data_IF_604701615014
#
_entry.id   IF_604701615014
#
_cell.length_a   1.000
_cell.length_b   1.000
_cell.length_c   1.000
_cell.angle_alpha   90.00
_cell.angle_beta   90.00
_cell.angle_gamma   90.00
#
_symmetry.space_group_name_H-M   'P 1'
#
loop_
_entity.id
_entity.type
_entity.pdbx_description
1 polymer ?
#
# COMPACT_ATOMS: atom_id res chain seq x y z
N UNK A 1 -11.48 -12.81 2.09
CA UNK A 1 -11.55 -12.57 3.73
C UNK A 1 -12.49 -11.46 4.31
N UNK A 2 -13.53 -12.21 5.01
CA UNK A 2 -14.78 -11.05 5.43
C UNK A 2 -13.52 -9.92 6.66
N UNK A 3 -13.76 -8.86 5.68
CA UNK A 3 -13.00 -7.55 6.04
C UNK A 3 -13.97 -7.28 7.64
N UNK A 4 -13.23 -7.48 8.78
CA UNK A 4 -13.85 -6.82 9.53
C UNK A 4 -14.11 -5.59 9.43
N UNK A 5 -15.39 -5.20 9.34
CA UNK A 5 -15.57 -3.56 9.02
C UNK A 5 -15.63 -2.80 10.22
N UNK A 6 -15.58 -3.44 11.64
CA UNK A 6 -15.33 -3.04 12.75
C UNK A 6 -14.14 -2.55 13.74
N UNK A 7 -13.31 -3.07 12.76
CA UNK A 7 -11.95 -2.61 13.39
C UNK A 7 -11.31 -1.38 12.99
N UNK A 8 -10.90 -0.25 13.87
CA UNK A 8 -10.88 1.18 14.16
C UNK A 8 -9.54 1.42 12.77
N UNK A 9 -8.84 0.88 11.86
CA UNK A 9 -8.29 0.41 10.77
C UNK A 9 -9.21 0.76 9.68
N UNK A 10 -9.73 -0.22 10.01
CA UNK A 10 -11.10 0.10 8.90
C UNK A 10 -12.26 1.53 8.52
N UNK A 11 -12.05 1.62 9.81
CA UNK A 11 -13.07 3.29 10.01
C UNK A 11 -12.00 4.33 9.58
N UNK A 12 -10.95 4.59 10.18
CA UNK A 12 -9.49 5.19 9.14
C UNK A 12 -9.31 5.20 8.20
N UNK A 13 -10.08 3.73 6.73
CA UNK A 13 -9.55 4.37 5.74
C UNK A 13 -10.82 5.09 5.11
N UNK A 14 -10.72 6.07 4.16
CA UNK A 14 -11.16 7.34 3.18
C UNK A 14 -12.51 5.83 2.48
N UNK A 15 -13.61 6.07 1.92
CA UNK A 15 -14.45 5.26 1.46
C UNK A 15 -13.78 5.17 -0.07
N UNK A 16 -12.84 5.86 -0.58
CA UNK A 16 -12.61 5.43 -2.02
C UNK A 16 -11.79 4.33 -2.08
N UNK A 17 -10.50 4.34 -0.83
CA UNK A 17 -10.06 3.14 -0.47
C UNK A 17 -10.37 1.81 -0.11
N UNK A 18 -11.87 1.84 0.22
CA UNK A 18 -12.85 0.72 1.11
C UNK A 18 -13.32 0.37 -0.30
N UNK A 19 -13.80 1.25 -1.33
CA UNK A 19 -14.39 0.83 -2.79
C UNK A 19 -13.31 -0.01 -3.19
N UNK A 20 -11.86 0.53 -3.39
CA UNK A 20 -10.87 -0.31 -4.08
C UNK A 20 -11.00 -1.91 -3.36
N UNK A 21 -10.94 -2.05 -2.12
CA UNK A 21 -10.64 -3.03 -1.80
C UNK A 21 -11.85 -4.09 -2.32
N UNK A 22 -13.02 -3.65 -2.06
CA UNK A 22 -14.12 -4.51 -2.32
C UNK A 22 -13.93 -4.60 -3.53
N UNK A 23 -13.58 -3.81 -4.75
CA UNK A 23 -13.84 -3.98 -5.91
C UNK A 23 -12.62 -5.26 -6.60
N UNK A 24 -11.51 -5.28 -5.55
CA UNK A 24 -10.21 -6.21 -5.47
C UNK A 24 -11.14 -7.64 -5.02
N UNK A 25 -11.78 -7.43 -4.22
CA UNK A 25 -12.55 -8.76 -3.58
C UNK A 25 -13.67 -9.43 -4.23
N UNK A 26 -14.47 -8.64 -5.23
CA UNK A 26 -15.40 -8.72 -6.28
C UNK A 26 -14.46 -9.25 -7.47
N UNK A 27 -13.45 -8.42 -8.11
CA UNK A 27 -12.80 -9.44 -8.94
C UNK A 27 -12.17 -11.28 -8.51
N UNK A 28 -11.69 -11.18 -7.53
CA UNK A 28 -11.04 -12.18 -6.81
C UNK A 28 -12.48 -13.34 -6.47
N UNK A 29 -13.32 -12.74 -6.50
CA UNK A 29 -14.49 -13.83 -6.03
C UNK A 29 -15.43 -14.49 -7.41
N UNK A 30 -15.96 -13.35 -7.55
CA UNK A 30 -17.22 -13.39 -9.04
C UNK A 30 -16.40 -13.41 -10.48
N UNK A 31 -15.15 -13.15 -10.66
CA UNK A 31 -14.34 -13.09 -11.57
C UNK A 31 -13.36 -13.93 -12.15
N UNK A 32 -12.58 -14.63 -10.83
CA UNK A 32 -11.76 -15.65 -11.08
C UNK A 32 -12.12 -17.00 -10.55
N UNK A 33 -13.10 -16.93 -9.41
CA UNK A 33 -13.40 -18.05 -8.51
C UNK A 33 -14.60 -18.79 -9.48
N UNK A 34 -15.42 -18.11 -9.83
CA UNK A 34 -16.61 -18.50 -10.41
C UNK A 34 -16.74 -18.27 -12.27
N UNK A 35 -15.40 -17.70 -12.65
CA UNK A 35 -14.78 -17.42 -13.72
C UNK A 35 -14.39 -19.03 -14.31
N UNK A 36 -15.12 -19.29 -15.50
CA UNK A 36 -14.45 -20.41 -16.39
C UNK A 36 -12.83 -20.34 -16.88
N UNK A 37 -12.57 -18.76 -16.60
CA UNK A 37 -11.36 -18.27 -17.49
C UNK A 37 -9.99 -18.53 -16.85
N UNK A 38 -9.05 -19.18 -17.17
CA UNK A 38 -7.63 -19.04 -16.41
C UNK A 38 -6.86 -18.13 -16.77
N UNK A 39 -6.22 -17.02 -16.28
CA UNK A 39 -5.78 -15.98 -16.97
C UNK A 39 -4.09 -16.42 -16.76
N UNK A 40 -3.28 -15.55 -17.59
CA UNK A 40 -1.88 -16.13 -18.26
C UNK A 40 -1.32 -15.01 -16.82
N UNK A 41 -1.42 -14.03 -16.60
CA UNK A 41 -0.87 -13.01 -15.52
C UNK A 41 -2.17 -13.15 -14.66
N UNK A 42 -1.94 -12.85 -13.55
CA UNK A 42 -2.88 -12.28 -12.60
C UNK A 42 -2.86 -10.94 -11.42
N UNK A 43 -1.71 -10.22 -12.03
CA UNK A 43 -1.15 -8.82 -12.00
C UNK A 43 -2.50 -7.82 -11.36
N UNK A 44 -3.09 -7.67 -12.75
CA UNK A 44 -4.42 -7.14 -12.58
C UNK A 44 -5.45 -7.27 -11.02
N UNK A 45 -5.59 -8.36 -10.50
CA UNK A 45 -6.12 -9.10 -9.48
C UNK A 45 -5.24 -7.99 -8.01
N UNK A 46 -4.23 -7.93 -8.26
CA UNK A 46 -3.13 -7.02 -7.21
C UNK A 46 -3.77 -5.47 -7.39
N UNK A 47 -4.41 -4.97 -8.52
CA UNK A 47 -3.98 -3.29 -8.78
C UNK A 47 -5.15 -2.38 -7.76
N UNK A 48 -6.73 -2.72 -7.51
CA UNK A 48 -7.13 -2.28 -6.63
C UNK A 48 -6.63 -2.02 -5.47
N UNK A 49 -5.88 -3.24 -4.59
CA UNK A 49 -4.94 -2.92 -3.03
C UNK A 49 -3.72 -2.40 -3.41
N UNK A 50 -3.21 -2.26 -4.48
CA UNK A 50 -1.96 -1.85 -4.69
C UNK A 50 -2.18 0.17 -4.56
N UNK A 51 -3.55 0.22 -6.03
CA UNK A 51 -4.09 1.51 -5.48
C UNK A 51 -4.86 1.93 -4.07
N UNK A 52 -5.20 1.39 -3.34
CA UNK A 52 -5.48 1.51 -2.01
C UNK A 52 -4.85 1.84 -1.02
N UNK A 53 -3.83 1.29 -1.01
CA UNK A 53 -2.28 1.60 -0.15
C UNK A 53 -1.66 2.65 -0.84
N UNK A 54 -1.35 2.68 -1.73
CA UNK A 54 -0.65 4.56 -2.56
C UNK A 54 -1.73 5.42 -1.66
N UNK A 55 -3.06 5.23 -2.02
CA UNK A 55 -3.77 6.35 -1.10
C UNK A 55 -4.17 6.31 0.60
N UNK A 56 -3.60 5.00 0.90
CA UNK A 56 -3.46 4.85 2.50
C UNK A 56 -2.45 5.43 2.83
N UNK A 57 -1.31 5.27 2.27
CA UNK A 57 -0.46 5.97 2.70
C UNK A 57 -0.10 7.43 2.56
N UNK A 58 -0.21 8.21 1.37
CA UNK A 58 -0.57 9.77 1.76
C UNK A 58 -1.39 10.02 2.43
N UNK A 59 -2.48 9.36 2.65
CA UNK A 59 -3.49 9.89 4.06
C UNK A 59 -2.64 9.74 5.34
N UNK A 60 -1.84 8.78 5.31
CA UNK A 60 -1.10 8.53 6.57
C UNK A 60 0.09 8.91 7.13
N UNK A 61 1.19 9.79 6.09
CA UNK A 61 2.06 10.35 5.98
C UNK A 61 1.27 11.96 6.13
N UNK A 62 0.34 12.56 5.89
CA UNK A 62 -0.63 13.35 6.18
C UNK A 62 -0.75 13.80 7.73
N UNK A 63 -1.43 12.67 7.83
CA UNK A 63 -2.27 13.06 9.22
C UNK A 63 -0.94 12.78 10.39
N UNK A 64 0.13 11.76 9.98
CA UNK A 64 1.11 12.14 11.20
C UNK A 64 2.27 13.68 10.98
N UNK A 65 1.95 14.05 9.62
CA UNK A 65 2.65 15.37 9.34
C UNK A 65 3.59 15.27 8.56
N UNK A 66 4.29 14.16 8.14
CA UNK A 66 5.04 13.42 7.07
C UNK A 66 5.64 14.36 5.96
N UNK A 67 4.30 14.58 5.14
CA UNK A 67 4.07 15.48 4.16
C UNK A 67 2.59 16.67 4.11
N UNK A 68 2.76 17.42 3.58
CA UNK A 68 1.70 18.74 3.82
C UNK A 68 0.68 18.69 3.09
N UNK A 69 -0.41 19.02 3.39
CA UNK A 69 -1.81 18.85 2.61
C UNK A 69 -1.92 19.46 1.77
N UNK A 70 -0.83 20.29 0.62
CA UNK A 70 -0.54 20.64 -0.84
C UNK A 70 0.38 19.69 -1.05
N UNK A 71 1.17 18.53 -0.66
CA UNK A 71 1.91 17.27 -0.95
C UNK A 71 0.81 16.14 -1.27
N UNK A 72 -0.31 15.97 -0.35
CA UNK A 72 -1.05 15.41 -0.48
C UNK A 72 -2.25 15.28 -1.71
N UNK A 73 -2.45 16.32 -2.22
CA UNK A 73 -3.36 17.08 -3.17
C UNK A 73 -2.66 16.97 -4.54
N UNK A 74 -0.95 17.12 -4.43
CA UNK A 74 0.00 17.29 -5.59
C UNK A 74 -0.12 15.82 -6.44
N UNK A 75 -0.77 16.18 -8.04
CA UNK A 75 -0.11 14.77 -8.95
C UNK A 75 1.23 14.60 -9.04
N UNK A 76 2.39 15.42 -8.59
CA UNK A 76 3.46 15.50 -8.64
C UNK A 76 4.68 14.70 -7.67
N UNK A 77 3.64 14.50 -6.28
CA UNK A 77 3.98 13.55 -5.16
C UNK A 77 4.68 12.19 -5.60
N UNK A 78 6.03 11.96 -5.82
CA UNK A 78 6.11 10.15 -6.08
C UNK A 78 6.87 9.58 -4.86
N UNK A 79 5.43 9.02 -4.45
CA UNK A 79 5.72 8.33 -2.56
C UNK A 79 6.67 7.29 -2.95
N UNK A 80 7.07 6.58 -4.07
CA UNK A 80 7.97 5.71 -4.58
C UNK A 80 9.38 6.19 -4.81
N UNK A 81 9.19 7.24 -4.65
CA UNK A 81 10.94 7.63 -4.77
C UNK A 81 11.37 8.24 -3.30
N UNK A 82 10.68 8.95 -2.64
CA UNK A 82 10.50 9.30 -1.18
C UNK A 82 11.17 8.24 0.03
N UNK A 83 10.10 7.23 -0.44
CA UNK A 83 10.62 5.98 0.60
C UNK A 83 11.11 5.03 0.08
N UNK A 84 12.53 5.36 -1.00
CA UNK A 84 12.99 4.15 -1.52
C UNK A 84 14.16 4.84 -0.36
N UNK A 85 15.12 3.50 0.25
CA UNK A 85 15.87 3.74 1.49
C UNK A 85 17.41 4.38 0.59
N UNK A 86 17.25 3.90 -0.84
CA UNK A 86 18.55 4.32 -1.38
C UNK A 86 18.53 6.00 -2.02
N UNK A 87 17.03 6.49 -1.95
CA UNK A 87 17.51 7.80 -2.27
C UNK A 87 17.46 8.84 -0.89
N UNK A 88 18.04 8.29 0.62
CA UNK A 88 17.81 8.92 1.52
C UNK A 88 18.99 9.88 1.65
N UNK A 89 20.07 9.21 1.20
CA UNK A 89 21.82 10.53 1.06
C UNK A 89 21.57 11.23 -0.40
N UNK A 90 20.26 11.63 -0.84
CA UNK A 90 19.97 12.54 -1.72
C UNK A 90 18.91 13.55 -1.23
N UNK A 91 17.77 12.87 -1.03
CA UNK A 91 17.07 13.44 -0.01
C UNK A 91 17.24 13.96 1.14
N UNK A 92 17.75 13.77 2.04
CA UNK A 92 17.86 14.35 3.38
C UNK A 92 16.88 14.25 4.45
N UNK A 93 16.39 14.89 4.94
CA UNK A 93 15.26 15.05 5.43
C UNK A 93 13.81 15.37 5.10
N UNK A 94 13.94 15.22 3.57
CA UNK A 94 12.36 14.59 2.57
C UNK A 94 12.60 13.58 2.32
N UNK A 95 13.43 12.88 2.65
CA UNK A 95 13.15 11.23 2.65
C UNK A 95 12.15 10.41 3.77
N UNK A 96 10.86 9.87 3.55
CA UNK A 96 9.87 9.28 3.70
C UNK A 96 10.16 8.13 4.70
N UNK A 97 11.58 7.41 3.56
CA UNK A 97 11.95 6.32 4.75
C UNK A 97 12.86 6.81 5.86
N UNK A 98 13.82 7.52 5.18
CA UNK A 98 14.40 8.38 6.61
C UNK A 98 13.28 8.75 7.73
N UNK A 99 12.25 9.61 7.29
CA UNK A 99 11.31 10.02 8.34
C UNK A 99 10.39 8.51 9.59
N UNK A 100 10.23 7.78 8.18
CA UNK A 100 9.84 6.03 9.30
C UNK A 100 11.15 5.38 10.26
N UNK A 101 11.72 5.65 9.87
CA UNK A 101 13.03 5.32 10.38
C UNK A 101 13.17 5.89 12.20
N UNK A 102 13.39 6.88 11.99
CA UNK A 102 13.77 8.07 12.61
C UNK A 102 12.19 8.09 13.55
N UNK A 103 10.97 7.81 12.96
CA UNK A 103 9.64 8.34 13.82
C UNK A 103 9.29 6.72 14.83
N UNK A 104 9.32 6.05 13.91
CA UNK A 104 9.12 4.44 14.12
C UNK A 104 9.99 3.50 14.25
N UNK A 105 10.39 2.29 13.31
CA UNK A 105 11.18 1.61 13.42
C UNK A 105 12.01 1.13 12.20
N UNK A 106 13.35 0.95 11.81
CA UNK A 106 13.58 0.20 10.55
C UNK A 106 12.44 -0.62 10.11
N UNK A 107 12.23 -1.66 10.82
CA UNK A 107 11.33 -2.68 10.78
C UNK A 107 10.04 -1.83 9.60
N UNK A 108 9.52 -1.54 10.14
CA UNK A 108 7.94 -0.54 9.57
C UNK A 108 8.59 0.04 8.44
N UNK A 109 9.79 0.76 8.43
CA UNK A 109 10.20 1.17 7.11
C UNK A 109 10.45 0.45 6.34
N UNK A 110 11.18 -0.98 6.45
CA UNK A 110 11.55 -1.49 5.42
C UNK A 110 10.16 -2.48 4.79
N UNK A 111 9.56 -2.70 5.91
CA UNK A 111 7.68 -3.64 5.37
C UNK A 111 6.87 -2.52 4.54
N UNK A 112 6.92 -1.39 4.77
CA UNK A 112 6.44 0.05 4.13
C UNK A 112 6.89 -0.16 2.55
N UNK A 113 8.23 0.30 2.65
CA UNK A 113 9.16 -0.10 1.29
C UNK A 113 8.88 -1.54 0.42
N UNK A 114 8.92 -2.74 1.30
CA UNK A 114 9.07 -3.92 0.19
C UNK A 114 7.50 -3.91 -0.25
N UNK A 115 6.23 -3.74 0.80
CA UNK A 115 5.23 -3.88 0.10
C UNK A 115 4.58 -2.64 -1.11
N UNK A 116 5.54 -1.58 -1.28
CA UNK A 116 5.39 -0.59 -1.97
C UNK A 116 6.14 -1.07 -3.47
N UNK A 117 7.46 -2.01 -3.35
CA UNK A 117 7.89 -2.20 -4.04
C UNK A 117 7.31 -3.52 -5.08
N UNK A 118 7.05 -4.65 -4.19
CA UNK A 118 6.77 -5.71 -4.92
C UNK A 118 5.21 -6.24 -4.73
N UNK A 119 4.27 -5.52 -3.84
CA UNK A 119 3.18 -5.07 -4.40
C UNK A 119 2.57 -3.75 -5.52
N UNK A 120 3.09 -2.80 -5.36
CA UNK A 120 2.92 -1.74 -6.05
C UNK A 120 3.60 -1.54 -7.56
N UNK A 121 4.60 -1.84 -7.45
CA UNK A 121 5.77 -1.28 -8.58
C UNK A 121 6.14 -2.32 -9.49
N UNK A 122 7.00 -3.89 -8.92
CA UNK A 122 7.01 -4.56 -9.76
C UNK A 122 6.33 -5.06 -10.52
N UNK A 123 4.91 -5.59 -9.56
CA UNK A 123 3.63 -6.38 -10.14
C UNK A 123 2.91 -6.01 -11.36
N UNK A 124 3.49 -4.53 -11.87
CA UNK A 124 3.10 -3.90 -12.81
C UNK A 124 3.96 -3.78 -14.05
N UNK A 125 5.22 -4.09 -13.71
CA UNK A 125 6.66 -3.67 -14.11
C UNK A 125 6.56 -4.92 -15.70
N UNK A 126 6.78 -4.12 -16.63
CA UNK A 126 7.08 -5.11 -17.98
C UNK A 126 8.43 -5.40 -18.12
N UNK A 127 9.21 -6.37 -18.07
CA UNK A 127 10.22 -6.29 -18.57
C UNK A 127 10.16 -7.43 -19.83
N UNK A 128 11.15 -6.70 -20.62
CA UNK A 128 11.56 -7.40 -22.26
C UNK A 128 11.72 -8.50 -22.38
N UNK A 129 12.38 -9.05 -21.22
CA UNK A 129 13.08 -10.40 -21.35
C UNK A 129 12.47 -11.64 -20.35
N UNK A 130 11.04 -11.10 -19.72
CA UNK A 130 10.44 -12.01 -18.81
C UNK A 130 9.15 -11.28 -18.63
N UNK A 131 8.49 -11.51 -19.24
CA UNK A 131 6.68 -10.99 -18.56
C UNK A 131 6.73 -10.84 -17.12
N UNK A 132 7.22 -11.68 -16.35
CA UNK A 132 7.04 -11.89 -14.66
C UNK A 132 5.64 -11.94 -14.38
N UNK A 133 4.70 -12.56 -15.42
CA UNK A 133 3.56 -12.70 -14.67
C UNK A 133 3.24 -14.00 -13.64
N UNK A 134 2.73 -12.99 -12.89
CA UNK A 134 2.27 -13.83 -11.45
C UNK A 134 0.82 -14.51 -11.63
N UNK A 135 0.78 -15.70 -11.08
CA UNK A 135 0.12 -16.96 -10.43
C UNK A 135 -1.05 -16.21 -9.65
N UNK A 136 -1.70 -16.91 -9.61
CA UNK A 136 -3.31 -16.17 -8.69
C UNK A 136 -2.60 -16.54 -6.75
N UNK A 137 -1.95 -17.43 -6.57
CA UNK A 137 -1.73 -17.63 -5.44
C UNK A 137 -0.59 -16.64 -5.12
N UNK A 138 0.63 -16.21 -5.86
CA UNK A 138 1.02 -14.89 -6.07
C UNK A 138 0.44 -13.89 -5.83
N UNK A 139 -1.05 -13.58 -6.61
CA UNK A 139 -1.41 -12.10 -6.32
C UNK A 139 -2.19 -12.54 -5.14
N UNK A 140 -2.95 -13.10 -4.76
CA UNK A 140 -3.01 -13.55 -3.26
C UNK A 140 -2.49 -13.06 -2.19
N UNK A 141 -0.95 -13.82 -2.39
CA UNK A 141 0.48 -13.14 -1.23
C UNK A 141 0.73 -11.62 -1.56
N UNK A 142 0.63 -11.01 -2.48
CA UNK A 142 0.83 -10.07 -2.79
C UNK A 142 -0.16 -8.88 -2.32
N UNK A 143 -1.48 -9.14 -2.36
CA UNK A 143 -2.63 -8.67 -1.71
C UNK A 143 -2.70 -8.98 0.24
N UNK A 144 -2.31 -9.82 0.84
CA UNK A 144 -2.52 -9.85 1.51
C UNK A 144 -1.34 -9.19 2.38
N UNK A 145 0.08 -9.38 1.83
CA UNK A 145 1.09 -8.16 2.20
C UNK A 145 0.72 -7.01 2.31
N UNK A 146 0.50 -6.18 1.22
CA UNK A 146 -0.45 -5.15 0.92
C UNK A 146 -1.32 -4.46 2.16
N UNK A 147 -2.48 -5.35 2.68
CA UNK A 147 -3.42 -5.45 3.79
C UNK A 147 -2.96 -5.24 5.02
N UNK A 148 -2.11 -6.26 4.89
CA UNK A 148 -1.56 -6.37 6.32
C UNK A 148 -0.26 -5.32 6.57
N UNK A 149 0.27 -5.01 5.44
CA UNK A 149 1.34 -3.91 6.22
C UNK A 149 0.81 -2.48 6.52
N UNK A 150 -0.69 -2.25 5.40
CA UNK A 150 -1.29 -0.93 6.05
C UNK A 150 -2.56 -0.98 7.18
N UNK A 151 -2.22 -2.36 7.78
CA UNK A 151 -3.31 -2.54 9.48
C UNK A 151 -2.14 -2.22 10.19
N UNK A 152 -0.32 -3.32 10.13
CA UNK A 152 0.26 -2.64 10.59
C UNK A 152 1.09 -1.52 10.81
N UNK A 153 1.00 -0.45 9.95
CA UNK A 153 1.48 0.78 9.37
C UNK A 153 0.45 1.55 10.58
N UNK A 154 -0.94 1.63 10.27
CA UNK A 154 -1.72 2.13 11.35
C UNK A 154 -1.37 1.99 12.03
N UNK A 155 -1.48 0.62 13.20
CA UNK A 155 -0.90 0.28 14.37
C UNK A 155 -0.28 1.15 15.05
N UNK A 156 1.07 0.95 14.10
CA UNK A 156 1.86 1.86 14.84
C UNK A 156 2.41 2.92 14.64
N UNK A 157 2.05 3.47 13.47
CA UNK A 157 2.34 5.35 13.51
C UNK A 157 0.90 5.84 13.66
N UNK A 158 -0.43 5.11 14.22
CA UNK A 158 -1.62 6.01 14.24
C UNK A 158 -2.53 5.46 15.84
N UNK A 159 -1.46 5.61 16.72
CA UNK A 159 -1.80 4.75 18.19
C UNK A 159 -2.92 5.71 18.81
N UNK A 160 -3.97 4.87 19.01
CA UNK A 160 -5.65 5.84 19.50
C UNK A 160 -5.05 6.22 21.14
N UNK A 161 -5.48 8.13 20.60
CA UNK A 161 -5.95 8.73 21.99
C UNK A 161 -4.89 9.18 22.80
N UNK A 162 -3.63 9.55 22.72
CA UNK A 162 -3.03 10.55 23.63
C UNK A 162 -2.31 11.52 23.03
N UNK A 163 -2.97 12.32 22.04
CA UNK A 163 -2.36 13.60 21.56
C UNK A 163 -3.48 15.13 21.84
N UNK A 164 -4.69 14.66 22.61
CA UNK A 164 -5.62 15.81 23.12
C UNK A 164 -4.98 15.88 24.62
N UNK A 165 -4.63 16.76 25.08
CA UNK A 165 -3.97 17.72 25.84
C UNK A 165 -3.33 19.00 25.51
#
# INVERSE_FOLDING_TARGET
MQHDTTTDFWKYMSQKQKDLIHQGDFIRHEVIEEGKFNFDDYAFMVFPYAKAYEGFLKQLFKDIGFISESDYFSDHLRLGKLMSPHMVGKLGDESLYKKLVDFGTRDLAERMWTSWTEGRNRVFHYFPHNLEAITLEEAEQKKDMILDTMMYAYEQLYPSDSAKV
#
